data_IF_760347105928
#
_entry.id   IF_760347105928
#
_cell.length_a   1.000
_cell.length_b   1.000
_cell.length_c   1.000
_cell.angle_alpha   90.00
_cell.angle_beta   90.00
_cell.angle_gamma   90.00
#
_symmetry.space_group_name_H-M   'P 1'
#
loop_
_entity.id
_entity.type
_entity.pdbx_description
1 polymer ?
#
# COMPACT_ATOMS: atom_id res chain seq x y z
N UNK A 1 7.78 15.39 -4.38
CA UNK A 1 7.76 13.91 -3.41
C UNK A 1 7.22 14.04 -2.16
N UNK A 2 6.44 13.38 -1.45
CA UNK A 2 5.63 13.42 -0.28
C UNK A 2 6.35 12.88 0.82
N UNK A 3 6.55 13.58 2.06
CA UNK A 3 7.08 13.04 3.65
C UNK A 3 5.86 12.06 4.19
N UNK A 4 6.10 10.74 4.34
CA UNK A 4 4.93 10.15 5.41
C UNK A 4 5.82 9.93 6.13
N UNK A 5 5.44 9.69 7.20
CA UNK A 5 5.86 9.36 8.97
C UNK A 5 5.42 7.96 9.52
N UNK A 6 5.89 6.75 9.39
CA UNK A 6 5.43 5.80 9.92
C UNK A 6 5.50 5.67 11.42
N UNK A 7 4.07 5.58 12.06
CA UNK A 7 3.93 5.63 13.11
C UNK A 7 3.46 3.99 13.69
N UNK A 8 4.58 3.21 14.24
CA UNK A 8 4.42 1.44 14.79
C UNK A 8 3.98 1.58 15.83
N UNK A 9 3.95 2.24 17.07
CA UNK A 9 3.60 2.56 18.80
C UNK A 9 2.64 3.71 18.56
N UNK A 10 2.13 3.27 20.02
CA UNK A 10 1.85 4.85 20.86
C UNK A 10 2.57 5.79 21.11
N UNK A 11 3.87 5.40 21.38
CA UNK A 11 5.18 6.61 22.04
C UNK A 11 5.14 7.56 20.81
N UNK A 12 5.33 6.79 19.22
CA UNK A 12 5.67 6.91 17.81
C UNK A 12 3.80 7.72 17.19
N UNK A 13 3.07 7.34 17.89
CA UNK A 13 1.96 8.19 17.70
C UNK A 13 1.65 9.59 18.72
N UNK A 14 2.12 9.88 19.86
CA UNK A 14 2.42 10.75 20.57
C UNK A 14 3.08 11.99 20.00
N UNK A 15 4.01 11.53 19.16
CA UNK A 15 4.84 12.16 18.46
C UNK A 15 4.74 12.90 17.28
N UNK A 16 2.93 12.08 16.57
CA UNK A 16 2.47 12.85 15.62
C UNK A 16 1.68 13.93 15.22
N UNK A 17 1.67 14.85 16.31
CA UNK A 17 1.16 15.79 16.71
C UNK A 17 2.02 17.07 16.67
N UNK A 18 3.33 17.00 17.35
CA UNK A 18 4.43 17.59 16.99
C UNK A 18 5.17 17.66 15.69
N UNK A 19 4.80 16.33 14.63
CA UNK A 19 5.65 15.92 13.86
C UNK A 19 4.54 17.07 12.62
N UNK A 20 3.29 17.05 12.69
CA UNK A 20 2.62 17.26 11.83
C UNK A 20 2.70 18.51 10.98
N UNK A 21 3.16 19.63 11.84
CA UNK A 21 3.41 20.80 10.18
C UNK A 21 4.95 20.72 9.64
N UNK A 22 5.23 19.51 9.57
CA UNK A 22 6.76 19.07 9.12
C UNK A 22 6.14 18.01 7.85
N UNK A 23 5.51 17.28 8.35
CA UNK A 23 4.79 16.46 7.22
C UNK A 23 4.23 16.48 6.15
N UNK A 24 3.67 15.40 5.13
CA UNK A 24 2.60 15.63 4.07
C UNK A 24 1.68 14.77 5.29
N UNK A 25 1.68 13.53 5.73
CA UNK A 25 0.67 12.51 5.98
C UNK A 25 1.39 11.48 7.23
N UNK A 26 0.64 10.61 7.78
CA UNK A 26 1.72 9.40 8.69
C UNK A 26 0.55 8.31 8.08
N UNK A 27 1.87 7.06 8.07
CA UNK A 27 1.39 5.90 7.86
C UNK A 27 1.07 4.96 9.60
N UNK A 28 -0.14 4.17 8.95
CA UNK A 28 -0.34 3.39 10.29
C UNK A 28 -0.26 2.32 10.04
N UNK A 29 0.09 1.16 11.51
CA UNK A 29 -0.28 -0.06 11.22
C UNK A 29 -1.96 -0.43 11.64
N UNK A 30 -2.22 -1.87 11.74
CA UNK A 30 -3.48 -1.89 12.31
C UNK A 30 -3.86 -2.22 13.74
N UNK A 31 -3.28 -1.35 14.48
CA UNK A 31 -3.15 -1.32 16.06
C UNK A 31 -3.65 0.17 16.21
N UNK A 32 -3.42 1.26 15.67
CA UNK A 32 -2.84 2.71 15.62
C UNK A 32 -4.53 3.12 14.66
N UNK A 33 -4.80 2.31 13.73
CA UNK A 33 -5.51 3.14 12.43
C UNK A 33 -6.61 3.38 13.49
N UNK A 34 -7.62 2.55 14.00
CA UNK A 34 -8.67 2.83 14.99
C UNK A 34 -8.78 4.31 15.22
N UNK A 35 -7.46 4.78 16.05
CA UNK A 35 -7.09 5.76 16.86
C UNK A 35 -7.98 6.89 15.92
N UNK A 36 -8.04 7.00 14.43
CA UNK A 36 -7.58 8.01 13.46
C UNK A 36 -9.27 8.59 13.75
N UNK A 37 -10.57 8.07 14.21
CA UNK A 37 -11.68 8.52 14.45
C UNK A 37 -11.86 9.79 15.40
N UNK A 38 -10.64 10.29 15.76
CA UNK A 38 -10.55 11.12 17.11
C UNK A 38 -9.79 12.42 16.80
N UNK A 39 -9.12 12.30 15.69
CA UNK A 39 -7.93 12.97 15.55
C UNK A 39 -7.54 13.75 14.63
N UNK A 40 -9.02 14.59 13.90
CA UNK A 40 -9.11 15.66 13.33
C UNK A 40 -7.48 16.02 12.07
N UNK A 41 -7.14 14.69 11.34
CA UNK A 41 -5.96 14.99 10.56
C UNK A 41 -6.38 15.18 9.35
N UNK A 42 -7.63 16.11 9.23
CA UNK A 42 -8.44 16.36 7.64
C UNK A 42 -7.49 16.46 6.61
N UNK A 43 -6.53 17.27 6.35
CA UNK A 43 -5.67 17.95 5.63
C UNK A 43 -4.05 17.61 5.60
N UNK A 44 -4.03 15.75 6.07
CA UNK A 44 -3.15 15.25 6.01
C UNK A 44 -3.07 13.45 4.99
N UNK A 45 -2.43 13.35 4.73
CA UNK A 45 -2.30 11.79 3.54
C UNK A 45 -2.39 10.84 5.45
N UNK A 46 -3.37 10.08 5.00
CA UNK A 46 -3.68 8.66 5.86
C UNK A 46 -3.22 7.71 5.36
N UNK A 47 -2.03 7.01 5.77
CA UNK A 47 -2.07 5.87 5.18
C UNK A 47 -2.28 4.40 6.17
N UNK A 48 -3.25 3.41 5.66
CA UNK A 48 -2.75 2.38 6.42
C UNK A 48 -2.32 1.00 5.41
N UNK A 49 -1.37 0.94 6.12
CA UNK A 49 -0.56 -0.23 5.61
C UNK A 49 -1.17 -1.89 6.06
N UNK A 50 -1.95 -2.14 5.67
CA UNK A 50 -2.65 -3.14 5.68
C UNK A 50 -2.07 -4.64 4.85
N UNK A 51 -1.62 -4.39 4.24
CA UNK A 51 -1.16 -5.48 2.85
C UNK A 51 -2.68 -6.39 2.62
N UNK A 52 -3.36 -5.75 2.47
CA UNK A 52 -4.43 -7.37 2.13
C UNK A 52 -4.78 -7.89 1.39
N UNK A 53 -4.78 -9.20 2.04
CA UNK A 53 -4.83 -10.35 0.82
C UNK A 53 -5.91 -11.30 2.06
N UNK A 54 -7.13 -11.09 1.04
CA UNK A 54 -8.14 -11.67 1.73
C UNK A 54 -9.56 -12.04 0.22
N UNK A 55 -10.63 -12.70 0.15
CA UNK A 55 -11.30 -13.21 -0.67
C UNK A 55 -11.95 -11.50 -1.04
N UNK A 56 -12.20 -11.87 -2.22
CA UNK A 56 -12.61 -10.35 -2.89
C UNK A 56 -14.27 -9.72 -1.96
N UNK A 57 -14.68 -10.05 -1.40
CA UNK A 57 -15.82 -9.33 -0.64
C UNK A 57 -15.09 -8.80 0.82
N UNK A 58 -14.37 -9.10 0.94
CA UNK A 58 -13.35 -8.84 2.48
C UNK A 58 -12.74 -7.49 1.63
N UNK A 59 -11.59 -7.75 1.02
CA UNK A 59 -11.40 -6.53 0.43
C UNK A 59 -11.58 -5.49 0.11
N UNK A 60 -12.55 -5.58 -0.76
CA UNK A 60 -13.91 -4.73 -0.81
C UNK A 60 -14.46 -3.78 0.52
N UNK A 61 -15.07 -4.82 1.02
CA UNK A 61 -15.64 -4.26 2.43
C UNK A 61 -14.58 -3.36 3.13
N UNK A 62 -13.22 -3.92 3.40
CA UNK A 62 -12.20 -2.99 4.16
C UNK A 62 -11.84 -1.44 3.52
N UNK A 63 -11.60 -1.55 2.65
CA UNK A 63 -11.85 -0.65 1.50
C UNK A 63 -12.92 0.88 2.29
N UNK A 64 -14.11 0.19 1.71
CA UNK A 64 -15.21 1.43 1.77
C UNK A 64 -15.12 1.50 3.33
N UNK A 65 -14.91 0.64 4.64
CA UNK A 65 -14.45 0.97 5.55
C UNK A 65 -13.38 2.08 6.31
N UNK A 66 -12.46 2.01 5.19
CA UNK A 66 -11.18 2.89 5.29
C UNK A 66 -11.92 4.45 4.38
N UNK A 67 -12.69 4.42 3.96
CA UNK A 67 -12.94 5.56 3.11
C UNK A 67 -14.09 6.26 4.01
N UNK A 68 -14.81 5.76 5.08
CA UNK A 68 -15.99 5.60 6.11
C UNK A 68 -15.47 6.84 7.15
N UNK A 69 -13.97 5.86 7.31
CA UNK A 69 -12.69 7.02 8.05
C UNK A 69 -11.83 7.71 7.71
N UNK A 70 -12.28 8.25 6.64
CA UNK A 70 -10.95 9.34 5.75
C UNK A 70 -9.54 9.07 5.53
N UNK A 71 -9.70 7.54 5.59
CA UNK A 71 -7.73 6.62 4.93
C UNK A 71 -7.68 7.61 3.51
N UNK A 72 -6.88 7.48 3.09
CA UNK A 72 -5.95 8.55 1.83
C UNK A 72 -5.50 7.48 1.05
N UNK A 73 -5.01 6.52 1.52
CA UNK A 73 -3.76 5.56 0.83
C UNK A 73 -4.25 4.20 1.84
N UNK A 74 -3.91 2.79 1.20
CA UNK A 74 -4.04 1.88 1.32
C UNK A 74 -3.21 1.16 0.30
N UNK A 75 -2.53 -0.28 1.31
CA UNK A 75 -1.93 -1.12 0.34
C UNK A 75 -2.58 -2.55 0.27
N UNK A 76 -2.54 -3.09 -0.93
CA UNK A 76 -3.02 -4.18 -1.46
C UNK A 76 -1.93 -5.48 -1.90
N UNK A 77 -1.90 -6.50 -1.15
CA UNK A 77 -0.97 -7.90 -1.22
C UNK A 77 -1.36 -8.23 -3.33
N UNK A 78 -0.13 -7.73 -4.10
CA UNK A 78 -0.20 -8.27 -5.48
C UNK A 78 -0.71 -10.11 -5.56
N UNK A 79 -0.72 -10.97 -4.78
CA UNK A 79 -1.16 -11.92 -4.58
C UNK A 79 -2.52 -12.34 -4.45
N UNK A 80 -3.49 -11.67 -4.17
CA UNK A 80 -5.03 -11.28 -4.46
C UNK A 80 -4.96 -12.37 -5.88
N UNK A 81 -6.61 -12.87 -6.02
CA UNK A 81 -6.99 -12.93 -7.28
C UNK A 81 -7.20 -11.94 -8.23
N UNK A 82 -7.18 -11.82 -9.30
CA UNK A 82 -7.39 -11.08 -10.31
C UNK A 82 -9.21 -10.43 -10.00
N UNK A 83 -9.74 -11.35 -9.47
CA UNK A 83 -11.34 -10.25 -8.96
C UNK A 83 -11.47 -9.65 -8.28
N UNK A 84 -10.14 -9.67 -7.14
CA UNK A 84 -10.09 -8.27 -5.92
C UNK A 84 -9.41 -6.99 -7.06
N UNK A 85 -8.51 -7.14 -7.99
CA UNK A 85 -7.82 -6.16 -8.45
C UNK A 85 -9.11 -5.66 -9.59
N UNK A 86 -10.13 -6.55 -10.09
CA UNK A 86 -11.11 -5.98 -10.78
C UNK A 86 -12.23 -5.07 -10.13
N UNK A 87 -12.76 -5.80 -8.78
CA UNK A 87 -13.92 -5.15 -8.03
C UNK A 87 -12.92 -3.64 -7.33
N UNK A 88 -11.26 -3.57 -6.87
CA UNK A 88 -10.89 -2.60 -6.47
C UNK A 88 -10.52 -1.13 -7.61
N UNK A 89 -10.66 -1.17 -8.71
CA UNK A 89 -10.77 -0.69 -9.38
C UNK A 89 -12.36 0.50 -9.45
N UNK A 90 -12.99 0.52 -9.08
CA UNK A 90 -14.04 1.47 -8.66
C UNK A 90 -13.70 2.43 -7.90
N UNK A 91 -12.79 2.29 -6.68
CA UNK A 91 -12.57 3.03 -5.70
C UNK A 91 -10.90 3.72 -6.22
N UNK A 92 -10.06 3.54 -6.96
CA UNK A 92 -8.96 4.11 -7.36
C UNK A 92 -9.30 5.54 -7.66
N UNK A 93 -10.12 6.60 -8.07
CA UNK A 93 -10.55 7.74 -7.77
C UNK A 93 -10.62 8.25 -5.99
N UNK A 94 -11.37 7.43 -5.32
CA UNK A 94 -11.47 8.12 -3.98
C UNK A 94 -10.52 8.00 -2.89
N UNK A 95 -9.81 6.71 -3.33
CA UNK A 95 -8.57 5.91 -2.17
C UNK A 95 -7.00 5.58 -3.33
N UNK A 96 -6.25 5.89 -2.71
CA UNK A 96 -5.14 5.46 -3.44
C UNK A 96 -4.45 4.00 -3.03
N UNK A 97 -4.83 3.22 -3.87
CA UNK A 97 -4.40 2.13 -3.68
C UNK A 97 -3.19 1.38 -4.06
N UNK A 98 -1.74 1.04 -3.26
CA UNK A 98 -0.61 0.92 -3.33
C UNK A 98 -0.25 -0.65 -3.39
N UNK A 99 -0.36 -1.54 -4.60
CA UNK A 99 0.87 -2.91 -4.53
C UNK A 99 1.33 -3.05 -3.56
N UNK A 100 1.29 -4.17 -3.17
CA UNK A 100 2.55 -4.65 -2.73
C UNK A 100 2.66 -6.31 -3.32
N UNK A 101 4.20 -6.18 -3.64
CA UNK A 101 4.89 -7.35 -3.68
C UNK A 101 5.54 -8.20 -3.11
N UNK A 102 6.79 -8.11 -2.80
CA UNK A 102 7.41 -8.92 -1.64
C UNK A 102 7.44 -8.27 -0.53
N UNK A 103 7.34 -8.91 0.43
CA UNK A 103 8.00 -8.35 1.85
C UNK A 103 9.57 -8.10 1.79
N UNK A 104 9.83 -6.90 2.68
CA UNK A 104 11.47 -6.69 2.36
C UNK A 104 12.05 -7.53 2.95
N UNK A 105 11.35 -8.03 4.55
CA UNK A 105 12.19 -9.39 5.04
C UNK A 105 12.51 -10.84 4.25
N UNK A 106 11.91 -10.92 2.98
CA UNK A 106 12.21 -11.99 2.87
C UNK A 106 13.51 -11.99 1.24
N UNK A 107 13.89 -13.33 1.75
CA UNK A 107 15.10 -13.62 1.21
C UNK A 107 14.77 -14.48 -0.46
N UNK A 108 15.71 -14.87 -1.27
CA UNK A 108 14.97 -15.00 -2.73
C UNK A 108 14.76 -16.64 -2.26
N UNK A 109 15.37 -17.43 -1.40
CA UNK A 109 14.57 -18.22 -0.83
C UNK A 109 13.22 -18.83 -0.47
N UNK A 110 12.51 -17.81 0.27
CA UNK A 110 11.12 -17.77 1.36
C UNK A 110 10.54 -17.01 -0.32
N UNK A 111 11.01 -16.38 -1.16
CA UNK A 111 10.14 -15.96 -2.44
C UNK A 111 9.98 -17.11 -2.94
N UNK A 112 11.03 -17.90 -3.47
CA UNK A 112 10.95 -19.34 -4.36
C UNK A 112 9.98 -20.48 -3.85
N UNK A 113 10.29 -20.04 -2.04
CA UNK A 113 9.45 -21.39 -1.33
C UNK A 113 7.49 -20.84 -1.32
N UNK A 114 7.63 -19.55 -1.64
CA UNK A 114 6.11 -19.06 -1.66
C UNK A 114 5.40 -19.16 -2.77
N UNK A 115 6.16 -18.60 -3.60
CA UNK A 115 5.68 -18.50 -5.16
C UNK A 115 6.08 -19.74 -6.20
N UNK A 116 6.95 -20.50 -5.56
CA UNK A 116 7.40 -21.49 -6.83
C UNK A 116 7.48 -21.30 -8.21
N UNK A 117 8.17 -19.41 -8.18
CA UNK A 117 8.67 -19.08 -9.22
C UNK A 117 9.72 -18.13 -9.26
N UNK A 118 10.73 -17.92 -10.39
CA UNK A 118 11.71 -16.87 -10.06
C UNK A 118 11.31 -15.51 -9.91
N UNK A 119 11.74 -14.22 -8.93
CA UNK A 119 11.54 -13.07 -9.32
C UNK A 119 10.78 -12.53 -10.60
N UNK A 120 11.82 -12.24 -11.48
CA UNK A 120 11.19 -12.00 -12.60
C UNK A 120 9.62 -12.04 -13.24
N UNK A 121 9.42 -13.39 -13.34
CA UNK A 121 7.87 -13.39 -14.13
C UNK A 121 6.86 -12.50 -12.93
N UNK A 122 7.05 -13.03 -11.60
CA UNK A 122 6.17 -12.13 -10.33
C UNK A 122 6.50 -11.10 -11.00
N UNK A 123 7.28 -10.06 -11.25
CA UNK A 123 7.24 -8.59 -11.11
C UNK A 123 6.17 -7.85 -12.22
N UNK A 124 6.74 -8.52 -13.42
CA UNK A 124 5.63 -8.56 -14.78
C UNK A 124 4.13 -9.05 -14.22
N UNK A 125 3.99 -10.37 -12.98
CA UNK A 125 2.39 -10.35 -13.22
C UNK A 125 1.52 -9.14 -11.89
N UNK A 126 2.69 -9.14 -11.36
CA UNK A 126 2.24 -8.27 -9.76
C UNK A 126 1.88 -6.54 -11.03
N UNK A 127 2.85 -6.63 -11.59
CA UNK A 127 2.45 -5.07 -12.38
C UNK A 127 1.33 -4.66 -12.97
N UNK A 128 0.72 -5.78 -14.12
CA UNK A 128 -0.19 -6.36 -14.72
C UNK A 128 -1.59 -5.88 -13.64
N UNK A 129 -1.19 -6.96 -12.73
CA UNK A 129 -2.51 -6.96 -11.74
C UNK A 129 -2.55 -5.57 -10.90
N UNK A 130 -1.78 -4.64 -10.83
CA UNK A 130 -2.03 -3.48 -10.22
C UNK A 130 -2.38 -1.50 -11.02
N UNK A 131 -2.36 -2.90 -12.76
CA UNK A 131 -2.54 -1.67 -13.86
C UNK A 131 -3.79 -0.31 -13.06
N UNK A 132 -3.38 0.78 -13.09
CA UNK A 132 -4.53 1.94 -12.84
C UNK A 132 -4.81 2.00 -11.33
N UNK A 133 -4.06 1.27 -10.25
CA UNK A 133 -3.62 1.61 -9.00
C UNK A 133 -2.56 3.19 -8.69
N UNK A 134 -2.60 3.30 -7.39
CA UNK A 134 -2.10 5.16 -7.42
C UNK A 134 -0.22 4.70 -7.78
N UNK A 135 0.29 3.43 -7.17
CA UNK A 135 1.75 2.98 -7.31
C UNK A 135 1.89 1.71 -6.74
N UNK A 136 3.11 1.57 -6.70
CA UNK A 136 4.02 0.20 -5.81
C UNK A 136 4.75 0.65 -4.73
N UNK A 137 4.67 -0.48 -4.03
CA UNK A 137 5.84 -0.42 -2.30
C UNK A 137 6.76 -1.34 -2.98
N UNK A 138 7.73 -0.47 -2.78
CA UNK A 138 9.09 -1.46 -3.40
C UNK A 138 10.17 -0.98 -2.32
N UNK A 139 11.37 -2.01 -2.42
CA UNK A 139 12.41 -1.38 -1.67
C UNK A 139 13.68 -1.00 -2.90
N UNK A 140 14.34 0.14 -2.06
CA UNK A 140 14.81 0.80 -3.16
C UNK A 140 16.21 -0.14 -3.80
N UNK A 141 15.95 -0.80 -3.48
CA UNK A 141 17.08 -2.63 -4.26
C UNK A 141 16.26 -3.10 -5.53
N UNK A 142 14.91 -2.88 -5.45
CA UNK A 142 13.87 -3.56 -5.99
C UNK A 142 14.07 -2.20 -7.51
N UNK A 143 14.48 -0.99 -7.43
CA UNK A 143 14.17 -0.05 -8.36
C UNK A 143 15.06 -0.44 -9.88
N UNK A 144 16.38 -1.17 -9.41
CA UNK A 144 16.66 -1.48 -11.19
C UNK A 144 16.16 -2.52 -11.89
N UNK A 145 15.41 -3.76 -11.05
CA UNK A 145 14.19 -4.46 -12.08
C UNK A 145 13.08 -4.12 -12.07
N UNK A 146 12.88 -3.25 -11.80
CA UNK A 146 11.32 -2.21 -12.07
C UNK A 146 11.21 -1.13 -13.31
N UNK A 147 12.94 -0.89 -13.49
CA UNK A 147 13.29 0.07 -14.37
C UNK A 147 13.51 -0.55 -15.87
N UNK A 148 13.68 -2.25 -15.34
CA UNK A 148 13.40 -2.59 -16.96
C UNK A 148 12.71 -3.24 -17.65
N UNK A 149 11.75 -3.17 -16.54
CA UNK A 149 10.36 -3.54 -17.29
C UNK A 149 9.37 -2.19 -17.47
N UNK A 150 9.18 -1.86 -18.85
CA UNK A 150 8.84 -0.38 -19.68
C UNK A 150 7.43 0.10 -19.11
N UNK A 151 8.08 1.12 -18.08
CA UNK A 151 6.41 1.68 -17.74
C UNK A 151 6.13 2.36 -18.67
N UNK A 152 5.68 2.27 -19.53
CA UNK A 152 4.62 3.05 -20.32
C UNK A 152 3.40 3.80 -19.80
N UNK A 153 3.13 3.14 -18.80
CA UNK A 153 2.20 3.34 -17.79
C UNK A 153 1.93 4.30 -16.86
N UNK A 154 1.67 5.39 -16.09
CA UNK A 154 1.79 6.21 -15.38
C UNK A 154 1.39 6.05 -13.44
N UNK A 155 2.64 5.42 -13.19
CA UNK A 155 2.79 5.35 -11.95
C UNK A 155 3.39 6.34 -11.28
N UNK A 156 3.39 6.83 -10.11
CA UNK A 156 3.71 7.87 -9.24
C UNK A 156 4.68 7.06 -8.25
N UNK A 157 5.86 7.64 -8.65
CA UNK A 157 6.56 6.93 -7.46
C UNK A 157 6.52 7.74 -6.18
N UNK A 158 5.62 6.67 -5.35
CA UNK A 158 6.07 7.36 -3.78
C UNK A 158 6.81 7.43 -3.03
#
# INVERSE_FOLDING_TARGET
MKLIVSLEDEESFKLAKKLADYVDGFKLNHILWERLKYRGWKKKEIFIDFKLWDTPNTVVSVVERLLESSVTMTTISTFNNDVVFDNLQQFKSEIKLLGVTYLTSWTPQDQYAICRQMPDPMWEQSLRRIEGFYGLVCSPKDLPDIDYIDFEHNFQRV
#
